data_IF_131721477292
#
_entry.id   IF_131721477292
#
_cell.length_a   1.000
_cell.length_b   1.000
_cell.length_c   1.000
_cell.angle_alpha   90.00
_cell.angle_beta   90.00
_cell.angle_gamma   90.00
#
_symmetry.space_group_name_H-M   'P 1'
#
loop_
_entity.id
_entity.type
_entity.pdbx_description
1 polymer ?
#
# COMPACT_ATOMS: atom_id res chain seq x y z
N UNK A 1 4.84 -9.47 -6.84
CA UNK A 1 5.68 -9.91 -5.63
C UNK A 1 5.15 -11.04 -5.39
N UNK A 2 3.80 -10.94 -5.36
CA UNK A 2 3.13 -12.00 -4.62
C UNK A 2 2.69 -13.63 -5.68
N UNK A 3 3.34 -13.33 -6.81
CA UNK A 3 3.51 -14.82 -7.04
C UNK A 3 4.71 -15.67 -6.97
N UNK A 4 5.66 -15.50 -6.68
CA UNK A 4 6.98 -16.07 -7.10
C UNK A 4 7.24 -17.31 -5.42
N UNK A 5 6.91 -17.27 -4.54
CA UNK A 5 6.14 -18.32 -3.55
C UNK A 5 5.55 -19.26 -3.56
N UNK A 6 4.17 -19.33 -4.25
CA UNK A 6 3.38 -19.91 -4.90
C UNK A 6 4.18 -21.01 -5.59
N UNK A 7 5.13 -20.54 -6.70
CA UNK A 7 5.53 -20.98 -7.71
C UNK A 7 6.14 -22.34 -6.97
N UNK A 8 7.46 -21.75 -6.28
CA UNK A 8 8.06 -23.05 -5.19
C UNK A 8 7.40 -23.60 -4.27
N UNK A 9 6.24 -23.33 -4.12
CA UNK A 9 5.52 -23.89 -2.75
C UNK A 9 4.79 -25.04 -3.65
N UNK A 10 4.39 -25.04 -4.79
CA UNK A 10 3.16 -25.77 -6.00
C UNK A 10 4.55 -26.70 -6.32
N UNK A 11 5.85 -26.25 -6.97
CA UNK A 11 6.55 -27.72 -7.27
C UNK A 11 7.08 -28.49 -6.10
N UNK A 12 7.40 -27.68 -4.67
CA UNK A 12 7.60 -28.57 -3.69
C UNK A 12 7.01 -29.65 -3.11
N UNK A 13 5.42 -29.30 -3.36
CA UNK A 13 4.45 -29.84 -2.73
C UNK A 13 4.58 -30.93 -4.01
N UNK A 14 4.09 -30.58 -4.97
CA UNK A 14 3.87 -31.83 -6.08
C UNK A 14 5.19 -32.95 -5.79
N UNK A 15 6.80 -32.46 -5.91
CA UNK A 15 7.54 -33.80 -4.78
C UNK A 15 6.85 -34.26 -4.06
N UNK A 16 6.64 -33.75 -2.97
CA UNK A 16 5.85 -34.20 -1.79
C UNK A 16 4.89 -35.08 -1.77
N UNK A 17 4.26 -34.65 -2.79
CA UNK A 17 3.05 -35.21 -3.08
C UNK A 17 3.36 -36.88 -3.65
N UNK A 18 4.30 -36.89 -4.79
CA UNK A 18 4.57 -38.09 -5.25
C UNK A 18 5.45 -38.74 -4.09
N UNK A 19 6.41 -38.39 -3.55
CA UNK A 19 7.17 -39.46 -2.23
C UNK A 19 6.02 -39.77 -1.26
N UNK A 20 4.77 -39.35 -0.84
CA UNK A 20 3.66 -39.95 0.19
C UNK A 20 3.13 -40.51 -0.22
N UNK A 21 2.13 -41.48 0.64
CA UNK A 21 0.91 -42.56 0.37
C UNK A 21 0.26 -42.21 1.33
N UNK A 22 -1.02 -43.11 1.24
CA UNK A 22 -2.13 -42.81 1.78
C UNK A 22 -2.67 -41.66 2.52
N UNK A 23 -2.77 -41.70 4.40
CA UNK A 23 -3.54 -40.17 4.68
C UNK A 23 -2.49 -38.74 4.27
N UNK A 24 -1.10 -38.88 4.43
CA UNK A 24 -0.11 -38.28 4.07
C UNK A 24 -0.11 -37.77 2.61
N UNK A 25 -0.43 -38.55 1.26
CA UNK A 25 -0.94 -37.98 0.34
C UNK A 25 -2.55 -37.27 -0.10
N UNK A 26 -2.92 -37.87 0.68
CA UNK A 26 -4.45 -36.96 0.67
C UNK A 26 -4.49 -35.62 1.12
N UNK A 27 -3.55 -35.49 2.01
CA UNK A 27 -3.13 -33.65 2.62
C UNK A 27 -2.63 -33.15 1.90
N UNK A 28 -2.02 -33.44 0.96
CA UNK A 28 -0.63 -33.23 -0.32
C UNK A 28 -1.94 -32.65 -1.10
N UNK A 29 -2.86 -33.67 -1.61
CA UNK A 29 -3.45 -33.52 -2.90
C UNK A 29 -4.46 -31.96 -2.42
N UNK A 30 -4.95 -31.94 -1.12
CA UNK A 30 -5.94 -31.32 -1.03
C UNK A 30 -5.37 -29.88 -0.41
N UNK A 31 -3.84 -29.67 -0.11
CA UNK A 31 -3.03 -28.42 0.00
C UNK A 31 -2.58 -28.32 -1.29
N UNK A 32 -2.06 -29.06 -2.42
CA UNK A 32 -1.82 -28.48 -3.97
C UNK A 32 -3.06 -28.35 -4.40
N UNK A 33 -4.41 -28.63 -4.33
CA UNK A 33 -5.36 -27.84 -5.00
C UNK A 33 -6.13 -26.56 -4.55
N UNK A 34 -5.73 -26.26 -3.12
CA UNK A 34 -6.06 -25.33 -2.29
C UNK A 34 -5.21 -23.69 -2.58
N UNK A 35 -3.71 -24.26 -2.90
CA UNK A 35 -2.63 -23.37 -3.34
C UNK A 35 -2.84 -23.09 -4.91
N UNK A 36 -2.85 -24.16 -6.21
CA UNK A 36 -3.14 -23.82 -7.50
C UNK A 36 -4.43 -23.31 -7.57
N UNK A 37 -5.53 -23.32 -6.48
CA UNK A 37 -6.78 -22.33 -6.74
C UNK A 37 -7.05 -20.92 -6.24
N UNK A 38 -5.56 -20.90 -4.94
CA UNK A 38 -5.37 -19.56 -4.77
C UNK A 38 -4.90 -18.66 -5.51
N UNK A 39 -3.65 -19.47 -6.17
CA UNK A 39 -2.69 -18.72 -7.11
C UNK A 39 -3.54 -18.21 -8.31
N UNK A 40 -4.13 -19.34 -8.90
CA UNK A 40 -4.84 -18.66 -10.05
C UNK A 40 -5.88 -17.77 -10.06
N UNK A 41 -6.70 -17.53 -8.86
CA UNK A 41 -7.15 -16.05 -8.28
C UNK A 41 -6.21 -15.18 -7.90
N UNK A 42 -5.16 -15.67 -7.87
CA UNK A 42 -3.96 -14.68 -7.11
C UNK A 42 -3.43 -13.73 -8.44
N UNK A 43 -3.60 -14.32 -9.59
CA UNK A 43 -3.20 -13.55 -11.07
C UNK A 43 -4.22 -12.65 -11.99
N UNK A 44 -5.92 -13.45 -10.65
CA UNK A 44 -6.97 -11.77 -11.41
C UNK A 44 -7.03 -11.10 -10.25
N UNK A 45 -6.70 -10.99 -9.14
CA UNK A 45 -6.82 -10.22 -7.77
C UNK A 45 -5.47 -10.58 -7.19
N UNK A 46 -4.99 -9.23 -6.34
CA UNK A 46 -3.71 -9.35 -5.98
C UNK A 46 -3.80 -9.43 -4.38
N UNK A 47 -4.89 -9.45 -3.65
CA UNK A 47 -5.29 -9.76 -2.64
C UNK A 47 -5.22 -11.48 -1.98
N UNK A 48 -5.51 -11.93 -3.24
CA UNK A 48 -5.32 -13.57 -3.12
C UNK A 48 -3.81 -13.84 -3.26
N UNK A 49 -3.20 -13.43 -3.34
CA UNK A 49 -2.07 -13.30 -3.53
C UNK A 49 -1.30 -13.74 -1.77
N UNK A 50 -1.88 -13.03 -1.00
CA UNK A 50 -1.83 -12.87 0.49
C UNK A 50 -2.06 -14.89 0.79
N UNK A 51 -3.00 -14.91 0.44
CA UNK A 51 -3.61 -16.56 0.70
C UNK A 51 -2.85 -17.77 0.03
N UNK A 52 -2.40 -17.28 -1.46
CA UNK A 52 -1.88 -18.26 -2.29
C UNK A 52 -0.19 -18.32 -1.29
N UNK A 53 -0.30 -17.38 -0.84
CA UNK A 53 1.79 -17.51 -0.25
C UNK A 53 1.57 -18.32 1.08
N UNK A 54 0.76 -18.06 1.74
CA UNK A 54 0.10 -18.72 3.07
C UNK A 54 0.21 -20.45 2.36
N UNK A 55 -0.50 -20.82 1.62
CA UNK A 55 -0.56 -22.16 1.38
C UNK A 55 0.55 -22.64 0.46
N UNK A 56 1.42 -21.94 0.28
CA UNK A 56 2.57 -22.32 -0.59
C UNK A 56 4.13 -22.68 0.63
N UNK A 57 3.45 -22.06 1.90
CA UNK A 57 4.49 -22.54 2.87
C UNK A 57 5.26 -24.23 3.28
N UNK A 58 4.66 -24.84 3.52
CA UNK A 58 4.75 -26.21 3.75
C UNK A 58 5.24 -26.66 2.17
N UNK A 59 5.05 -26.68 1.11
CA UNK A 59 5.18 -27.19 0.01
C UNK A 59 7.17 -26.36 -0.39
N UNK A 60 7.10 -25.09 -0.03
CA UNK A 60 8.35 -24.19 0.01
C UNK A 60 9.66 -24.56 0.75
N UNK A 61 8.85 -25.25 2.17
CA UNK A 61 9.68 -25.63 3.11
C UNK A 61 10.40 -26.99 2.54
N UNK A 62 9.59 -27.60 2.56
CA UNK A 62 9.89 -28.99 1.89
C UNK A 62 11.28 -29.26 0.66
N UNK A 63 10.68 -28.09 -0.67
CA UNK A 63 11.55 -27.96 -1.54
C UNK A 63 12.89 -27.26 -0.89
N UNK A 64 12.63 -26.24 0.43
CA UNK A 64 13.99 -25.46 0.45
C UNK A 64 14.72 -26.83 1.47
N UNK A 65 14.23 -27.52 2.40
CA UNK A 65 14.64 -28.25 3.16
C UNK A 65 15.55 -29.53 2.07
N UNK A 66 14.97 -29.58 0.92
CA UNK A 66 15.89 -30.70 0.37
C UNK A 66 16.79 -29.81 -0.34
N UNK A 67 16.69 -28.55 -1.07
CA UNK A 67 17.85 -27.90 -1.49
C UNK A 67 18.77 -28.01 -0.55
N UNK A 68 18.90 -27.35 0.85
CA UNK A 68 19.47 -27.10 1.80
C UNK A 68 20.70 -28.59 2.25
N UNK A 69 19.85 -29.89 2.07
CA UNK A 69 20.62 -30.93 2.12
C UNK A 69 21.38 -31.37 1.62
N UNK A 70 21.06 -30.83 -0.05
CA UNK A 70 21.97 -31.05 -1.89
C UNK A 70 23.00 -30.34 -1.23
N UNK A 71 22.43 -28.80 -0.95
CA UNK A 71 23.70 -28.03 -0.83
C UNK A 71 25.08 -28.02 0.35
N UNK A 72 24.49 -29.03 1.30
CA UNK A 72 25.39 -29.17 2.64
C UNK A 72 26.38 -30.26 2.15
N UNK A 73 25.81 -31.28 1.25
CA UNK A 73 26.32 -32.50 0.94
C UNK A 73 27.64 -32.07 0.00
N UNK A 74 28.05 -30.58 -0.69
CA UNK A 74 28.80 -30.38 -1.54
C UNK A 74 30.08 -30.13 -0.44
N UNK A 75 31.06 -30.86 -1.09
CA UNK A 75 32.63 -30.88 -0.04
C UNK A 75 33.36 -29.44 -0.15
N UNK A 76 33.17 -28.80 -0.87
CA UNK A 76 33.99 -27.40 -1.76
C UNK A 76 33.32 -26.27 -0.61
N UNK A 77 33.64 -25.18 0.02
CA UNK A 77 33.18 -24.00 0.77
C UNK A 77 32.28 -23.47 -0.25
N UNK A 78 33.15 -23.31 -1.25
CA UNK A 78 32.96 -22.07 -1.97
C UNK A 78 31.33 -22.29 -3.19
N UNK A 79 31.42 -23.11 -3.73
CA UNK A 79 30.07 -23.96 -4.03
C UNK A 79 29.13 -24.53 -2.93
N UNK A 80 29.43 -24.48 -1.88
CA UNK A 80 28.62 -24.93 -1.27
C UNK A 80 27.72 -23.50 -0.75
N UNK A 81 28.22 -22.60 -0.30
CA UNK A 81 28.15 -21.05 0.06
C UNK A 81 27.05 -20.51 -1.04
N UNK A 82 27.63 -20.84 -2.14
CA UNK A 82 26.84 -20.22 -3.53
C UNK A 82 25.25 -21.36 -3.69
N UNK A 83 25.57 -22.55 -3.38
CA UNK A 83 24.29 -23.46 -3.54
C UNK A 83 22.98 -23.05 -2.38
N UNK A 84 24.00 -22.67 -1.08
CA UNK A 84 22.70 -22.61 0.31
C UNK A 84 22.18 -20.91 -0.42
N UNK A 85 23.20 -19.87 -0.74
CA UNK A 85 22.37 -18.67 -0.95
C UNK A 85 21.41 -18.79 -2.00
N UNK A 86 21.56 -19.39 -2.90
CA UNK A 86 20.88 -19.79 -4.09
C UNK A 86 19.07 -20.26 -3.62
N UNK A 87 19.31 -21.34 -2.82
CA UNK A 87 18.29 -21.96 -2.09
C UNK A 87 17.60 -21.54 -1.21
N UNK A 88 18.02 -20.43 -0.47
CA UNK A 88 17.30 -19.26 0.49
C UNK A 88 16.80 -17.96 -0.88
N UNK A 89 17.59 -17.65 -2.17
CA UNK A 89 17.15 -17.14 -2.65
C UNK A 89 15.93 -17.73 -3.51
N UNK A 90 15.45 -18.57 -3.88
CA UNK A 90 14.33 -19.82 -4.30
C UNK A 90 13.21 -19.63 -3.31
N UNK A 91 13.52 -19.74 -2.28
CA UNK A 91 12.95 -20.03 -1.32
C UNK A 91 11.89 -18.71 -0.76
N UNK A 92 12.75 -17.23 -1.01
CA UNK A 92 12.22 -15.91 -1.01
C UNK A 92 12.24 -15.30 -2.42
N UNK A 93 11.86 -15.87 -3.34
CA UNK A 93 11.61 -14.73 -4.62
C UNK A 93 11.49 -13.35 -4.66
N UNK A 94 10.20 -13.10 -3.89
CA UNK A 94 9.88 -11.68 -3.60
C UNK A 94 10.93 -10.78 -2.71
N UNK A 95 11.95 -11.42 -1.88
CA UNK A 95 12.40 -10.65 -1.40
C UNK A 95 13.94 -10.08 -2.28
N UNK A 96 14.39 -11.07 -3.33
CA UNK A 96 15.25 -11.40 -4.16
C UNK A 96 15.10 -10.41 -5.14
N UNK A 97 13.90 -10.49 -5.72
CA UNK A 97 13.26 -9.38 -6.63
C UNK A 97 13.35 -7.49 -5.83
N UNK A 98 13.01 -7.94 -4.47
CA UNK A 98 13.25 -6.22 -4.29
C UNK A 98 14.09 -5.66 -3.85
N UNK A 99 15.10 -6.69 -3.57
CA UNK A 99 16.53 -6.54 -3.59
C UNK A 99 17.74 -5.99 -4.77
N UNK A 100 17.05 -6.81 -6.14
CA UNK A 100 17.70 -6.65 -7.20
C UNK A 100 17.22 -5.39 -8.00
N UNK A 101 15.45 -5.44 -8.14
CA UNK A 101 14.81 -4.11 -8.52
C UNK A 101 14.64 -2.96 -8.12
N UNK A 102 14.45 -2.85 -6.63
CA UNK A 102 13.87 -1.87 -5.96
C UNK A 102 12.26 -2.34 -5.70
N UNK A 103 11.92 -1.33 -4.47
CA UNK A 103 10.97 -1.27 -4.39
C UNK A 103 9.80 -0.67 -5.88
N UNK A 104 8.82 -1.01 -6.54
CA UNK A 104 8.02 -0.47 -7.22
C UNK A 104 7.35 0.81 -7.04
N UNK A 105 8.08 2.26 -7.22
CA UNK A 105 7.65 3.45 -6.88
C UNK A 105 6.50 3.78 -8.22
N UNK A 106 4.99 4.21 -7.82
CA UNK A 106 4.65 5.22 -8.81
C UNK A 106 5.10 6.40 -9.26
N UNK A 107 5.71 6.76 -10.34
CA UNK A 107 5.79 7.81 -11.03
C UNK A 107 5.92 9.31 -10.55
N UNK A 108 4.16 9.43 -9.71
CA UNK A 108 3.42 9.96 -9.06
C UNK A 108 4.64 10.56 -7.48
N UNK A 109 4.36 9.22 -6.99
CA UNK A 109 5.30 9.18 -5.63
C UNK A 109 6.60 9.53 -5.81
N UNK A 110 7.62 9.48 -6.75
CA UNK A 110 8.94 9.73 -6.78
C UNK A 110 9.07 11.14 -7.23
N UNK A 111 7.94 11.73 -8.24
CA UNK A 111 8.00 12.98 -8.74
C UNK A 111 7.73 14.11 -6.80
N UNK A 112 6.64 13.52 -6.76
CA UNK A 112 6.38 14.14 -5.08
C UNK A 112 7.62 14.01 -3.97
N UNK A 113 8.44 13.43 -3.69
CA UNK A 113 9.40 13.07 -3.20
C UNK A 113 10.59 13.59 -3.55
N UNK A 114 11.01 13.74 -5.03
CA UNK A 114 12.07 14.92 -5.31
C UNK A 114 11.57 16.20 -4.92
N UNK A 115 10.96 16.78 -5.20
CA UNK A 115 9.77 18.21 -5.36
C UNK A 115 10.11 18.60 -3.89
N UNK A 116 9.68 18.05 -3.14
CA UNK A 116 8.98 17.99 -1.75
C UNK A 116 10.81 18.03 -0.59
N UNK A 117 11.56 17.55 -1.20
CA UNK A 117 12.86 17.07 -0.74
C UNK A 117 13.61 18.43 -1.22
N UNK A 118 13.27 18.82 -2.66
CA UNK A 118 14.16 20.23 -3.04
C UNK A 118 13.77 21.25 -2.58
N UNK A 119 12.08 21.52 -1.99
CA UNK A 119 11.53 22.65 -1.63
C UNK A 119 11.96 22.44 0.63
N UNK A 120 12.91 21.61 0.96
CA UNK A 120 12.85 21.41 1.86
C UNK A 120 11.42 21.33 3.14
N UNK A 121 10.95 20.83 2.12
CA UNK A 121 9.23 20.63 3.16
C UNK A 121 9.03 19.37 3.27
N UNK A 122 8.56 18.71 4.79
CA UNK A 122 8.56 17.06 5.02
C UNK A 122 7.26 16.48 4.19
N UNK A 123 7.20 15.53 4.18
CA UNK A 123 5.98 14.80 3.50
C UNK A 123 6.09 13.60 4.30
N UNK A 124 4.55 13.02 3.86
CA UNK A 124 3.82 11.59 4.92
C UNK A 124 5.16 10.62 4.37
N UNK A 125 5.38 9.79 4.90
CA UNK A 125 6.51 8.32 4.49
C UNK A 125 5.23 7.40 3.95
N UNK A 126 3.96 7.44 4.82
CA UNK A 126 2.71 7.13 4.62
C UNK A 126 1.22 7.44 5.17
N UNK A 127 0.26 6.91 5.22
CA UNK A 127 -0.84 7.25 5.69
C UNK A 127 -0.91 6.94 7.34
N UNK A 128 0.22 6.63 7.74
CA UNK A 128 0.19 6.24 9.63
C UNK A 128 0.17 7.68 10.28
N UNK A 129 0.89 8.61 9.62
CA UNK A 129 1.49 10.07 9.83
C UNK A 129 0.10 10.75 10.00
N UNK A 130 -1.24 10.24 9.79
CA UNK A 130 -2.79 10.95 9.56
C UNK A 130 -2.66 11.04 11.31
N UNK A 131 -2.73 10.14 12.18
CA UNK A 131 -2.54 10.08 13.40
C UNK A 131 -2.42 11.40 13.81
N UNK A 132 -1.43 12.14 13.85
CA UNK A 132 -1.15 13.35 14.66
C UNK A 132 -2.61 14.51 14.72
N UNK A 133 -3.27 13.89 13.44
CA UNK A 133 -4.24 15.12 13.16
C UNK A 133 -5.76 14.82 14.32
N UNK A 134 -5.36 13.88 15.24
CA UNK A 134 -6.31 13.71 16.18
C UNK A 134 -5.90 14.39 17.77
N UNK A 135 -4.98 15.10 17.62
CA UNK A 135 -4.71 16.77 18.71
C UNK A 135 -5.77 17.58 18.02
N UNK A 136 -6.44 17.93 16.43
CA UNK A 136 -7.68 18.31 15.97
C UNK A 136 -8.88 18.18 16.93
N UNK A 137 -9.83 19.73 17.37
CA UNK A 137 -10.98 18.79 17.95
C UNK A 137 -11.77 18.15 17.49
N UNK A 138 -12.90 18.10 17.08
CA UNK A 138 -13.41 16.84 16.98
C UNK A 138 -14.31 17.37 15.68
N UNK A 139 -14.30 16.37 14.63
CA UNK A 139 -14.95 17.30 13.10
C UNK A 139 -15.03 16.22 12.47
N UNK A 140 -15.84 16.60 11.15
CA UNK A 140 -15.72 15.96 10.03
C UNK A 140 -14.62 16.32 8.79
N UNK A 141 -13.89 15.58 8.44
CA UNK A 141 -12.32 16.12 7.90
C UNK A 141 -13.01 15.73 6.22
N UNK A 142 -12.56 17.04 5.64
CA UNK A 142 -12.32 16.70 3.85
C UNK A 142 -11.19 16.16 3.85
N UNK A 143 -10.59 15.22 3.48
CA UNK A 143 -9.52 14.50 3.16
C UNK A 143 -9.55 13.58 1.86
N UNK A 144 -8.42 13.23 1.34
CA UNK A 144 -8.15 12.52 0.27
C UNK A 144 -8.75 11.07 0.67
N UNK A 145 -9.07 10.25 -0.53
CA UNK A 145 -9.64 8.70 -0.20
C UNK A 145 -8.65 7.95 0.78
N UNK A 146 -7.59 8.02 -0.17
CA UNK A 146 -6.54 6.95 0.63
C UNK A 146 -6.01 7.29 1.95
N UNK A 147 -6.43 8.15 2.77
CA UNK A 147 -5.81 9.10 4.00
C UNK A 147 -7.15 8.69 4.73
N UNK A 148 -7.91 8.28 4.52
CA UNK A 148 -9.56 8.68 5.11
C UNK A 148 -9.84 7.34 5.97
N UNK A 149 -9.14 6.29 5.51
CA UNK A 149 -9.39 4.76 6.56
C UNK A 149 -8.72 4.71 7.71
N UNK A 150 -7.23 5.50 7.41
CA UNK A 150 -6.49 5.85 8.70
C UNK A 150 -7.14 6.90 9.32
N UNK A 151 -7.48 8.03 9.21
CA UNK A 151 -8.01 8.58 10.00
C UNK A 151 -8.97 8.64 10.79
N UNK A 152 -10.05 7.53 10.69
CA UNK A 152 -11.16 7.23 11.02
C UNK A 152 -10.85 5.97 11.96
N UNK A 153 -9.77 5.11 11.78
CA UNK A 153 -9.25 3.80 12.50
C UNK A 153 -8.04 5.12 13.80
N UNK A 154 -7.77 5.93 13.87
CA UNK A 154 -6.55 6.49 14.36
C UNK A 154 -6.48 7.39 15.33
N UNK A 155 -8.00 8.27 14.73
CA UNK A 155 -8.50 9.20 15.29
C UNK A 155 -9.83 9.19 15.90
N UNK A 156 -10.27 10.26 16.38
CA UNK A 156 -11.91 10.74 16.87
C UNK A 156 -12.81 11.52 15.95
N UNK A 157 -11.70 11.20 14.65
CA UNK A 157 -12.95 12.40 13.38
C UNK A 157 -13.58 11.61 12.61
N UNK A 158 -14.43 12.02 11.83
CA UNK A 158 -15.44 11.72 10.86
C UNK A 158 -14.55 11.71 9.91
N UNK A 159 -14.79 10.74 8.95
CA UNK A 159 -14.24 10.61 7.16
C UNK A 159 -15.50 10.94 6.08
N UNK A 160 -15.29 11.64 5.25
CA UNK A 160 -16.37 12.08 4.38
C UNK A 160 -16.91 10.51 3.20
N UNK A 161 -15.80 10.13 2.46
CA UNK A 161 -15.31 9.06 1.52
C UNK A 161 -13.96 8.15 1.77
N UNK A 162 -13.67 7.27 1.45
CA UNK A 162 -12.76 6.26 1.27
C UNK A 162 -12.70 5.47 0.35
N UNK A 163 -11.30 5.01 -0.49
CA UNK A 163 -11.60 4.07 -1.44
C UNK A 163 -12.15 2.77 -2.05
N UNK A 164 -13.07 3.21 -0.89
CA UNK A 164 -14.13 1.85 -0.69
C UNK A 164 -15.31 2.08 -1.55
N UNK A 165 -15.66 1.45 -2.33
CA UNK A 165 -16.60 1.90 -3.62
C UNK A 165 -17.70 1.26 -3.23
N UNK A 166 -18.41 2.15 -1.98
CA UNK A 166 -19.50 1.45 -2.00
C UNK A 166 -20.72 3.10 -1.30
N UNK A 167 -20.05 4.67 -1.25
CA UNK A 167 -20.32 5.37 -1.69
C UNK A 167 -19.97 6.60 -2.73
N UNK A 168 -20.60 6.44 -3.59
CA UNK A 168 -19.61 6.85 -5.21
C UNK A 168 -19.91 8.26 -5.17
N UNK A 169 -21.36 8.98 -4.47
CA UNK A 169 -21.37 9.75 -4.94
C UNK A 169 -20.42 11.15 -4.13
N UNK A 170 -19.99 10.36 -2.91
CA UNK A 170 -19.42 10.98 -1.78
C UNK A 170 -17.80 11.06 -2.43
N UNK A 171 -17.42 10.00 -2.93
CA UNK A 171 -16.05 9.39 -3.64
C UNK A 171 -16.21 10.75 -4.83
N UNK A 172 -16.96 10.78 -5.49
CA UNK A 172 -17.28 11.43 -7.11
C UNK A 172 -17.03 13.22 -6.22
N UNK A 173 -17.25 13.33 -5.19
CA UNK A 173 -17.35 15.06 -4.54
C UNK A 173 -16.15 15.16 -3.56
N UNK A 174 -15.46 14.68 -3.44
CA UNK A 174 -14.31 14.58 -3.22
C UNK A 174 -13.00 14.51 -3.98
N UNK A 175 -13.23 13.58 -5.01
CA UNK A 175 -12.55 13.79 -5.85
C UNK A 175 -12.58 15.75 -7.09
N UNK A 176 -13.72 15.52 -7.06
CA UNK A 176 -14.40 16.32 -7.74
C UNK A 176 -13.86 18.05 -6.94
N UNK A 177 -13.72 17.96 -5.55
CA UNK A 177 -13.38 19.28 -4.60
C UNK A 177 -11.54 19.32 -5.08
N UNK A 178 -10.98 18.33 -5.11
CA UNK A 178 -9.61 18.73 -5.10
C UNK A 178 -8.86 18.93 -6.06
N UNK A 179 -9.68 18.62 -7.07
CA UNK A 179 -9.62 18.55 -8.80
C UNK A 179 -9.97 19.42 -9.74
N UNK A 180 -11.25 20.10 -8.85
CA UNK A 180 -12.48 21.38 -9.54
C UNK A 180 -11.53 22.98 -8.92
N UNK A 181 -12.18 23.72 -9.24
CA UNK A 181 -11.94 25.11 -8.63
C UNK A 181 -12.13 25.22 -7.07
N UNK A 182 -11.73 26.61 -6.78
CA UNK A 182 -11.49 26.24 -4.98
C UNK A 182 -13.13 27.21 -4.93
N UNK A 183 -14.32 27.22 -5.55
CA UNK A 183 -15.18 27.80 -5.22
C UNK A 183 -16.41 26.65 -5.45
N UNK A 184 -16.08 25.91 -5.80
CA UNK A 184 -16.53 24.05 -6.09
C UNK A 184 -16.06 23.45 -5.22
N UNK A 185 -14.27 23.74 -4.89
CA UNK A 185 -14.48 22.98 -3.81
C UNK A 185 -14.98 23.80 -2.58
N UNK A 186 -14.65 24.42 -2.43
CA UNK A 186 -15.62 25.28 -0.87
C UNK A 186 -16.90 24.85 -1.12
N UNK A 187 -17.90 24.78 -1.79
CA UNK A 187 -19.02 24.73 -1.92
C UNK A 187 -19.10 23.00 -1.55
N UNK A 188 -18.48 22.28 -1.74
CA UNK A 188 -18.41 20.59 -1.73
C UNK A 188 -18.06 20.32 0.37
N UNK A 189 -16.82 21.44 0.45
CA UNK A 189 -16.76 21.43 1.97
C UNK A 189 -17.40 22.11 2.83
N UNK A 190 -18.29 22.97 2.55
CA UNK A 190 -19.32 23.25 3.07
C UNK A 190 -20.51 22.38 2.95
N UNK A 191 -20.74 21.80 1.94
CA UNK A 191 -22.16 20.72 1.78
C UNK A 191 -21.82 19.25 2.60
N UNK A 192 -21.03 19.08 3.39
CA UNK A 192 -20.67 17.68 3.93
C UNK A 192 -20.47 18.51 5.65
N UNK A 193 -20.17 19.49 5.78
CA UNK A 193 -20.09 20.09 7.00
C UNK A 193 -18.63 20.04 7.74
N UNK A 194 -17.66 20.20 6.50
CA UNK A 194 -16.55 19.62 7.34
C UNK A 194 -15.86 20.81 8.19
N UNK A 195 -15.39 20.24 9.23
CA UNK A 195 -14.73 21.39 9.97
C UNK A 195 -12.97 21.86 9.05
N UNK A 196 -12.39 21.10 8.84
CA UNK A 196 -10.84 20.68 8.57
C UNK A 196 -11.09 19.88 7.04
N UNK A 197 -10.12 20.71 6.15
CA UNK A 197 -9.52 20.35 4.66
C UNK A 197 -8.34 19.47 5.29
N UNK A 198 -7.99 18.10 5.58
CA UNK A 198 -6.66 17.32 5.64
C UNK A 198 -6.18 16.73 4.74
N UNK A 199 -4.60 16.99 4.22
CA UNK A 199 -4.03 16.58 3.41
C UNK A 199 -2.60 15.87 3.82
N UNK A 200 -2.86 14.52 3.62
CA UNK A 200 -0.94 14.19 3.41
C UNK A 200 -0.14 14.36 2.29
N UNK A 201 1.09 15.29 2.14
CA UNK A 201 1.57 15.46 0.60
C UNK A 201 2.78 14.30 0.78
N UNK A 202 2.64 14.52 -0.53
CA UNK A 202 3.44 12.89 -1.07
C UNK A 202 2.83 11.80 -1.42
N UNK A 203 2.02 11.77 -0.72
CA UNK A 203 0.99 10.56 -1.01
C UNK A 203 0.81 10.16 -2.62
N UNK A 204 -0.02 9.17 -3.26
CA UNK A 204 0.13 8.94 -4.73
C UNK A 204 -1.31 9.54 -5.11
N UNK A 205 -2.07 9.77 -4.44
CA UNK A 205 -3.32 10.62 -4.56
C UNK A 205 -3.56 11.75 -4.86
N UNK A 206 -3.25 13.02 -3.74
CA UNK A 206 -2.96 14.19 -3.43
C UNK A 206 -1.70 14.67 -4.98
N UNK A 207 -0.56 13.89 -5.41
CA UNK A 207 0.07 13.99 -6.06
C UNK A 207 -0.20 14.06 -7.73
N UNK A 208 -1.84 12.83 -7.81
CA UNK A 208 -2.05 12.65 -8.63
C UNK A 208 -3.00 13.76 -9.15
N UNK A 209 -4.01 14.32 -8.04
CA UNK A 209 -4.62 15.73 -8.45
C UNK A 209 -3.96 16.68 -8.92
N UNK A 210 -2.38 16.75 -8.22
CA UNK A 210 -1.90 17.84 -8.46
C UNK A 210 -1.31 17.72 -10.47
N UNK A 211 -0.96 16.76 -10.72
CA UNK A 211 -1.10 16.28 -12.25
C UNK A 211 -2.23 16.54 -13.08
N UNK A 212 -2.89 15.81 -12.37
CA UNK A 212 -4.10 16.01 -13.66
C UNK A 212 -4.89 17.20 -13.18
N UNK A 213 -4.93 18.01 -12.35
CA UNK A 213 -5.36 19.76 -12.50
C UNK A 213 -4.23 20.09 -12.04
N UNK A 214 -3.24 20.78 -12.28
CA UNK A 214 -2.53 21.62 -12.23
C UNK A 214 -3.11 23.27 -11.19
N UNK A 215 -4.23 23.70 -11.86
CA UNK A 215 -5.04 24.91 -11.56
C UNK A 215 -6.32 24.34 -10.38
N UNK A 216 -6.16 23.11 -10.32
CA UNK A 216 -7.19 22.72 -9.27
C UNK A 216 -6.66 23.00 -7.97
N UNK A 217 -8.08 23.06 -6.77
CA UNK A 217 -7.99 23.93 -5.69
C UNK A 217 -6.69 22.64 -4.98
N UNK A 218 -6.76 21.27 -5.16
CA UNK A 218 -5.52 21.05 -4.05
C UNK A 218 -4.15 21.60 -4.70
N UNK A 219 -3.77 21.74 -5.96
CA UNK A 219 -2.44 22.00 -6.60
C UNK A 219 -1.94 23.77 -6.10
N UNK A 220 -3.05 24.66 -5.69
CA UNK A 220 -3.43 26.09 -5.67
C UNK A 220 -2.82 26.23 -4.27
N UNK A 221 -3.61 25.40 -3.04
CA UNK A 221 -3.41 25.26 -1.85
C UNK A 221 -2.29 24.96 -1.43
N UNK A 222 -1.78 23.86 -2.21
CA UNK A 222 -0.48 22.89 -1.76
C UNK A 222 0.72 24.15 -2.41
N UNK A 223 0.31 24.62 -3.85
CA UNK A 223 1.53 25.53 -3.38
C UNK A 223 1.29 27.57 -2.76
N UNK A 224 0.61 27.03 -1.65
CA UNK A 224 0.70 28.51 -0.44
C UNK A 224 -0.36 29.29 -0.86
N UNK A 225 -1.08 29.22 -2.15
CA UNK A 225 -2.55 29.93 -2.87
C UNK A 225 -3.32 30.26 -0.92
N UNK A 226 -4.10 31.29 -0.68
CA UNK A 226 -4.76 31.42 0.23
C UNK A 226 -6.28 31.51 0.31
N UNK A 227 -6.98 30.76 0.99
CA UNK A 227 -8.58 31.20 0.57
C UNK A 227 -9.19 31.68 1.84
N UNK A 228 -10.19 32.29 1.72
CA UNK A 228 -10.46 33.45 2.77
C UNK A 228 -11.42 32.05 3.76
N UNK A 229 -11.90 31.22 3.36
CA UNK A 229 -12.78 30.61 4.16
C UNK A 229 -11.77 29.71 4.57
N UNK A 230 -10.49 29.48 4.88
CA UNK A 230 -9.57 28.18 5.17
C UNK A 230 -8.42 29.29 5.84
N UNK A 231 -8.01 28.75 7.31
CA UNK A 231 -7.37 29.14 8.21
C UNK A 231 -6.18 28.03 8.32
N UNK A 232 -4.94 27.94 8.12
CA UNK A 232 -3.83 27.11 8.43
C UNK A 232 -3.82 26.49 9.48
N UNK A 233 -3.75 25.56 10.19
CA UNK A 233 -3.38 24.80 11.12
C UNK A 233 -2.18 23.85 11.30
N UNK A 234 -1.21 24.55 12.33
CA UNK A 234 0.06 23.30 12.36
C UNK A 234 -0.46 22.27 13.35
N UNK A 235 0.29 21.24 12.64
CA UNK A 235 0.23 19.65 13.19
C UNK A 235 2.06 19.96 14.07
N UNK A 236 2.31 19.96 15.15
CA UNK A 236 3.41 19.80 15.77
C UNK A 236 4.04 18.41 15.37
N UNK A 237 5.09 18.30 14.76
CA UNK A 237 5.76 17.11 14.58
C UNK A 237 5.41 16.11 13.43
N UNK A 238 4.35 16.23 12.27
CA UNK A 238 3.48 16.30 11.45
C UNK A 238 4.06 16.57 10.46
N UNK A 239 3.87 16.02 9.04
CA UNK A 239 4.38 16.27 7.67
C UNK A 239 2.83 16.49 7.12
N UNK A 240 1.59 16.27 7.98
CA UNK A 240 0.02 16.41 7.60
C UNK A 240 -0.10 18.28 7.19
N UNK A 241 -0.80 18.52 6.12
CA UNK A 241 -0.85 19.51 6.26
C UNK A 241 -2.59 19.65 6.79
N UNK A 242 -2.97 20.89 7.31
CA UNK A 242 -4.33 21.38 7.65
C UNK A 242 -5.01 22.34 7.71
N UNK A 243 -5.92 23.06 7.19
CA UNK A 243 -6.57 23.92 7.75
C UNK A 243 -7.74 23.83 8.00
N UNK A 244 -8.30 24.60 9.16
CA UNK A 244 -9.55 24.78 9.92
C UNK A 244 -10.55 25.49 8.57
N UNK A 245 -12.10 25.26 8.49
CA UNK A 245 -12.77 25.89 7.59
C UNK A 245 -13.33 26.86 8.32
N UNK A 246 -13.24 27.90 8.10
CA UNK A 246 -14.24 29.26 8.52
C UNK A 246 -14.74 29.88 8.11
N UNK A 247 -15.97 30.65 8.58
CA UNK A 247 -17.09 30.80 8.36
C UNK A 247 -17.26 31.93 6.93
#
# INVERSE_FOLDING_TARGET
MTIGLPITGIVGAAFALRASTGEARARWIILLAALLAAFLLSLLVNRAGATANAFAVPGAACALAAMLARARAIPSILPRTLATAAALIAASPGLAAIAILGMPQTEARRSAQIRYQTEGRPLCADSTAARAVGILPVATLFAPLDITPDLIATTHHRGIASGHHRNMAAMHDVLAAFTGNPEQAHALVRRYGAGYVVVCPGLNEPEIYRQTSPDGFWARLERGERFDWLQPVAIPGSPVLAWKVVP
#
